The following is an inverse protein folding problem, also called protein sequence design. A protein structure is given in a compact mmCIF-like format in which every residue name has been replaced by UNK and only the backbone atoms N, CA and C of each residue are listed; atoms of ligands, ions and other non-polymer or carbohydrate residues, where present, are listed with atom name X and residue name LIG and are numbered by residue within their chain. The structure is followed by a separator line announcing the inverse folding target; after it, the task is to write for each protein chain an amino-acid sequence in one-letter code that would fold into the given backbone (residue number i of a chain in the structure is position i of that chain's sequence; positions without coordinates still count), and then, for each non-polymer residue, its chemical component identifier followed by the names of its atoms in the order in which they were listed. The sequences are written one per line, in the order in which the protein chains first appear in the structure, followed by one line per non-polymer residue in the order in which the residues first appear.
data_IF_710241885418
#
_entry.id   IF_710241885418
#
_cell.length_a   1.000
_cell.length_b   1.000
_cell.length_c   1.000
_cell.angle_alpha   90.00
_cell.angle_beta   90.00
_cell.angle_gamma   90.00
#
_symmetry.space_group_name_H-M   'P 1'
#
loop_
_entity.id
_entity.type
_entity.pdbx_description
1 polymer ?
#
# COMPACT_ATOMS: atom_id res chain seq x y z
N UNK A 1 23.37 18.63 32.26
CA UNK A 1 22.22 18.67 30.98
C UNK A 1 21.19 19.04 31.92
N UNK A 2 20.62 20.62 31.45
CA UNK A 2 19.66 20.70 31.66
C UNK A 2 18.13 19.99 31.21
N UNK A 3 17.76 19.71 31.72
CA UNK A 3 16.24 18.87 31.98
C UNK A 3 15.28 19.56 31.27
N UNK A 4 15.71 19.34 29.63
CA UNK A 4 14.31 19.30 28.51
C UNK A 4 13.07 19.27 28.91
N UNK A 5 12.89 18.40 29.71
CA UNK A 5 11.40 17.25 30.09
C UNK A 5 10.69 18.59 31.23
N UNK A 6 11.82 19.23 32.00
CA UNK A 6 11.29 20.32 32.91
C UNK A 6 10.52 21.39 32.04
N UNK A 7 11.95 22.35 30.79
CA UNK A 7 10.98 23.92 30.51
C UNK A 7 9.86 23.32 29.32
N UNK A 8 9.57 22.35 28.91
CA UNK A 8 8.15 21.77 28.02
C UNK A 8 7.07 21.83 29.41
N UNK A 9 6.89 21.44 30.56
CA UNK A 9 6.16 21.41 31.28
C UNK A 9 6.00 22.99 31.46
N UNK A 10 6.69 24.21 31.76
CA UNK A 10 6.46 25.30 32.23
C UNK A 10 6.18 25.77 31.06
N UNK A 11 6.57 25.67 29.63
CA UNK A 11 6.26 26.41 28.83
C UNK A 11 4.10 26.27 28.59
N UNK A 12 4.20 24.93 28.22
CA UNK A 12 2.93 24.88 28.05
C UNK A 12 1.53 24.74 28.93
N UNK A 13 0.77 25.47 29.03
CA UNK A 13 -0.16 26.03 29.70
C UNK A 13 -1.37 24.61 29.67
N UNK A 14 -0.84 23.55 30.54
CA UNK A 14 -1.73 22.58 30.56
C UNK A 14 -3.37 22.64 31.17
N UNK A 15 -4.57 22.43 30.32
CA UNK A 15 -5.58 22.80 30.58
C UNK A 15 -6.09 21.68 31.71
N UNK A 16 -5.95 22.43 33.23
CA UNK A 16 -6.43 21.47 34.28
C UNK A 16 -7.91 21.67 34.58
N UNK A 17 -8.05 22.52 34.31
CA UNK A 17 -9.52 23.35 34.24
C UNK A 17 -10.30 22.35 34.23
N UNK A 18 -11.99 21.82 34.81
CA UNK A 18 -12.92 21.26 34.58
C UNK A 18 -13.89 21.46 33.15
N UNK A 19 -13.94 20.47 32.57
CA UNK A 19 -14.27 20.75 31.19
C UNK A 19 -16.30 21.32 31.54
N UNK A 20 -16.36 22.32 30.56
CA UNK A 20 -18.03 22.66 31.47
C UNK A 20 -19.22 22.31 31.42
N UNK A 21 -20.20 22.05 32.17
CA UNK A 21 -20.98 21.05 32.49
C UNK A 21 -21.86 20.82 31.51
N UNK A 22 -22.26 19.19 31.04
CA UNK A 22 -22.76 18.76 30.14
C UNK A 22 -21.68 18.43 28.83
N UNK A 23 -20.38 18.56 28.97
CA UNK A 23 -19.43 17.69 28.41
C UNK A 23 -19.53 16.26 28.03
N UNK A 24 -19.52 15.49 29.18
CA UNK A 24 -19.83 14.48 28.99
C UNK A 24 -20.72 13.64 28.57
N UNK A 25 -22.32 14.24 28.36
CA UNK A 25 -23.29 14.10 28.46
C UNK A 25 -23.15 14.52 26.69
N UNK A 26 -22.60 15.55 26.03
CA UNK A 26 -22.29 15.89 24.65
C UNK A 26 -21.38 14.95 24.15
N UNK A 27 -20.26 14.16 25.19
CA UNK A 27 -19.26 13.22 24.72
C UNK A 27 -20.28 11.90 24.45
N UNK A 28 -20.79 11.26 25.18
CA UNK A 28 -21.76 10.20 25.20
C UNK A 28 -22.78 9.93 24.11
N UNK A 29 -23.30 11.46 23.78
CA UNK A 29 -23.97 11.45 22.93
C UNK A 29 -23.68 11.64 21.69
N UNK A 30 -21.87 12.19 21.27
CA UNK A 30 -21.48 12.18 19.91
C UNK A 30 -20.87 10.52 19.65
N UNK A 31 -20.49 9.85 20.94
CA UNK A 31 -20.35 8.08 21.11
C UNK A 31 -21.36 7.39 20.38
N UNK A 32 -22.36 7.76 20.59
CA UNK A 32 -23.97 7.18 21.31
C UNK A 32 -24.66 7.13 18.98
N UNK A 33 -24.40 8.46 18.95
CA UNK A 33 -23.86 9.21 17.26
C UNK A 33 -23.60 7.83 16.77
N UNK A 34 -23.69 6.64 16.55
CA UNK A 34 -23.41 5.71 15.41
C UNK A 34 -23.21 6.68 14.11
N UNK A 35 -22.43 6.88 13.75
CA UNK A 35 -21.95 7.49 12.25
C UNK A 35 -22.90 7.02 11.62
N UNK A 36 -23.67 8.41 10.74
CA UNK A 36 -24.71 7.78 10.21
C UNK A 36 -24.31 7.49 8.78
N UNK A 37 -24.85 6.37 8.47
CA UNK A 37 -24.64 5.62 7.05
C UNK A 37 -25.18 6.69 6.08
N UNK A 38 -24.93 7.22 5.68
CA UNK A 38 -24.13 8.06 4.48
C UNK A 38 -24.16 6.68 3.14
N UNK A 39 -25.27 5.98 2.59
CA UNK A 39 -25.18 4.94 2.00
C UNK A 39 -23.65 5.22 0.99
N UNK A 40 -22.73 4.18 0.89
CA UNK A 40 -21.93 4.41 0.19
C UNK A 40 -22.53 4.95 -1.16
N UNK A 41 -22.33 6.32 -1.35
CA UNK A 41 -22.24 6.49 -3.09
C UNK A 41 -21.52 5.38 -3.97
N UNK A 42 -22.23 5.25 -4.99
CA UNK A 42 -21.46 4.12 -5.65
C UNK A 42 -19.75 4.66 -6.28
N UNK A 43 -19.44 5.96 -5.82
CA UNK A 43 -17.96 6.46 -6.28
C UNK A 43 -17.18 5.10 -5.63
N UNK A 44 -16.86 4.27 -4.96
CA UNK A 44 -16.20 3.57 -4.62
C UNK A 44 -15.77 2.64 -5.73
N UNK A 45 -16.31 2.35 -6.83
CA UNK A 45 -15.75 1.49 -7.59
C UNK A 45 -14.81 1.90 -8.81
N UNK A 46 -14.17 3.19 -8.71
CA UNK A 46 -13.37 3.46 -10.03
C UNK A 46 -11.94 3.74 -9.68
N UNK A 47 -11.42 3.73 -8.22
CA UNK A 47 -9.44 3.97 -8.43
C UNK A 47 -8.69 2.50 -8.30
N UNK A 48 -9.35 1.84 -7.60
CA UNK A 48 -8.32 0.39 -7.49
C UNK A 48 -8.55 -0.54 -8.94
N UNK A 49 -9.44 -0.28 -9.55
CA UNK A 49 -9.60 -0.65 -10.88
C UNK A 49 -8.49 -0.07 -11.78
N UNK A 50 -7.87 1.44 -11.58
CA UNK A 50 -6.91 1.93 -12.55
C UNK A 50 -5.82 1.08 -12.79
N UNK A 51 -5.69 0.71 -10.82
CA UNK A 51 -4.16 -0.42 -10.98
C UNK A 51 -4.11 -2.02 -11.40
N UNK A 52 -4.96 -1.90 -10.96
CA UNK A 52 -5.47 -3.60 -11.89
C UNK A 52 -6.06 -3.67 -13.33
N UNK A 53 -6.18 -2.66 -13.77
CA UNK A 53 -6.74 -2.26 -15.29
C UNK A 53 -5.20 -1.77 -16.16
N UNK A 54 -4.23 -0.88 -15.27
CA UNK A 54 -3.11 -0.61 -15.89
C UNK A 54 -2.47 -1.57 -15.88
N UNK A 55 -1.50 -2.96 -14.82
CA UNK A 55 -1.00 -3.73 -14.85
C UNK A 55 -1.85 -4.72 -15.68
N UNK A 56 -2.91 -5.14 -15.97
CA UNK A 56 -3.74 -5.92 -16.21
C UNK A 56 -3.38 -5.31 -18.25
N UNK A 57 -3.65 -4.05 -18.36
CA UNK A 57 -3.33 -3.29 -19.58
C UNK A 57 -2.43 -3.65 -20.28
N UNK A 58 -1.11 -3.93 -19.47
CA UNK A 58 0.24 -3.81 -19.20
C UNK A 58 0.33 -4.94 -20.25
N UNK A 59 -0.23 -6.16 -19.47
CA UNK A 59 -0.26 -7.48 -19.53
C UNK A 59 -0.98 -7.88 -20.95
N UNK A 60 -2.55 -7.05 -20.98
CA UNK A 60 -3.24 -7.13 -22.71
C UNK A 60 -2.59 -6.72 -23.38
N UNK A 61 -1.34 -5.53 -23.80
CA UNK A 61 -0.77 -4.66 -24.75
C UNK A 61 0.72 -5.72 -25.34
N UNK A 62 0.76 -7.30 -24.66
CA UNK A 62 1.86 -7.85 -24.82
C UNK A 62 1.49 -8.48 -26.08
N UNK A 63 0.18 -8.94 -26.49
CA UNK A 63 0.14 -9.08 -27.87
C UNK A 63 0.12 -7.76 -28.79
N UNK A 64 0.73 -6.71 -28.29
CA UNK A 64 0.98 -5.56 -29.37
C UNK A 64 2.43 -5.11 -29.07
N UNK A 65 3.32 -5.99 -29.47
CA UNK A 65 5.12 -5.40 -29.52
C UNK A 65 4.98 -4.25 -29.42
N UNK A 66 5.91 -3.55 -28.73
CA UNK A 66 6.29 -2.26 -28.84
C UNK A 66 7.10 -1.74 -27.37
N UNK A 67 6.76 -2.31 -26.59
CA UNK A 67 7.87 -1.84 -25.57
C UNK A 67 9.31 -2.84 -25.05
N UNK A 68 10.32 -2.36 -25.07
CA UNK A 68 11.48 -3.06 -24.51
C UNK A 68 11.03 -3.36 -23.17
N UNK A 69 11.21 -4.97 -22.89
CA UNK A 69 11.37 -4.95 -20.99
C UNK A 69 12.56 -5.75 -20.71
N UNK A 70 12.21 -6.34 -19.49
CA UNK A 70 13.05 -7.44 -19.02
C UNK A 70 12.69 -8.34 -19.70
N UNK A 71 11.79 -9.44 -20.35
CA UNK A 71 11.72 -9.94 -20.49
C UNK A 71 12.46 -10.33 -22.38
N UNK A 72 13.06 -9.29 -23.33
CA UNK A 72 13.62 -9.30 -24.35
C UNK A 72 15.21 -9.01 -23.85
N UNK A 73 15.58 -8.88 -22.63
CA UNK A 73 16.93 -9.17 -21.99
C UNK A 73 17.31 -10.66 -22.20
N UNK A 74 16.88 -11.59 -21.95
CA UNK A 74 17.24 -12.90 -21.75
C UNK A 74 15.93 -13.68 -21.08
N UNK A 75 15.97 -15.32 -21.75
CA UNK A 75 14.51 -16.03 -21.33
C UNK A 75 14.48 -16.11 -19.55
N UNK A 76 15.85 -16.12 -19.09
CA UNK A 76 15.81 -15.91 -17.48
C UNK A 76 15.30 -15.00 -16.96
N UNK A 77 15.39 -13.76 -18.01
CA UNK A 77 14.81 -12.51 -17.28
C UNK A 77 12.96 -12.25 -17.33
N UNK A 78 12.71 -13.24 -19.20
CA UNK A 78 11.70 -13.63 -18.79
C UNK A 78 10.64 -13.88 -18.07
N UNK A 79 11.33 -15.27 -17.40
CA UNK A 79 10.55 -16.40 -16.77
C UNK A 79 10.63 -15.22 -15.13
N UNK A 80 11.37 -14.62 -14.54
CA UNK A 80 11.44 -13.79 -13.89
C UNK A 80 10.41 -12.35 -13.61
N UNK A 81 10.31 -11.95 -14.83
CA UNK A 81 9.41 -10.80 -14.86
C UNK A 81 7.96 -11.68 -15.17
N UNK A 82 7.61 -12.65 -15.50
CA UNK A 82 6.49 -13.72 -15.71
C UNK A 82 6.02 -14.04 -13.88
N UNK A 83 6.76 -14.19 -13.54
CA UNK A 83 7.13 -14.80 -11.64
C UNK A 83 6.40 -13.58 -10.83
N UNK A 84 7.32 -12.01 -11.00
CA UNK A 84 6.92 -11.15 -10.30
C UNK A 84 5.38 -10.35 -10.85
N UNK A 85 5.16 -10.84 -11.83
CA UNK A 85 3.86 -10.07 -11.98
C UNK A 85 2.63 -11.04 -11.84
N UNK A 86 2.96 -12.43 -12.02
CA UNK A 86 2.17 -13.43 -11.38
C UNK A 86 1.76 -13.27 -10.07
N UNK A 87 2.79 -13.01 -9.46
CA UNK A 87 2.58 -13.11 -7.54
C UNK A 87 1.91 -11.64 -7.35
N UNK A 88 2.08 -10.20 -8.20
CA UNK A 88 1.87 -9.00 -7.79
C UNK A 88 0.13 -9.11 -7.90
N UNK A 89 -0.52 -9.85 -9.44
CA UNK A 89 -1.68 -9.49 -9.71
C UNK A 89 -2.69 -10.91 -8.81
N UNK A 90 -1.47 -12.10 -8.00
CA UNK A 90 -2.45 -12.47 -7.01
C UNK A 90 -2.46 -11.89 -5.66
N UNK A 91 -1.52 -11.27 -5.17
CA UNK A 91 -1.40 -10.31 -3.92
C UNK A 91 -2.61 -9.36 -3.90
N UNK A 92 -2.74 -8.70 -5.45
CA UNK A 92 -3.81 -7.40 -5.53
C UNK A 92 -5.58 -8.46 -5.42
N UNK A 93 -5.40 -9.66 -6.17
CA UNK A 93 -6.61 -10.32 -6.06
C UNK A 93 -6.69 -10.64 -3.66
N UNK A 94 -5.91 -11.27 -3.55
CA UNK A 94 -5.94 -11.52 -2.49
C UNK A 94 -6.74 -9.95 -1.58
N UNK A 95 -5.90 -9.04 -1.49
CA UNK A 95 -6.43 -7.54 -0.65
C UNK A 95 -7.96 -7.05 -1.81
N UNK A 96 -8.13 -7.63 -2.57
CA UNK A 96 -9.33 -7.32 -2.90
C UNK A 96 -10.83 -7.66 -1.83
N UNK A 97 -10.05 -8.55 -1.59
CA UNK A 97 -11.19 -10.01 -0.98
C UNK A 97 -11.47 -8.79 0.57
N UNK A 98 -10.53 -8.01 1.08
CA UNK A 98 -10.66 -7.08 2.03
C UNK A 98 -10.94 -6.09 1.81
N UNK A 99 -11.39 -5.43 0.58
CA UNK A 99 -11.93 -4.02 0.62
C UNK A 99 -13.14 -3.92 0.97
N UNK A 100 -13.67 -2.92 1.87
CA UNK A 100 -14.59 -2.10 2.58
C UNK A 100 -14.09 -0.71 2.70
N UNK A 101 -15.56 -0.16 3.36
CA UNK A 101 -15.18 1.56 3.46
C UNK A 101 -14.16 1.57 4.37
N UNK A 102 -14.22 0.94 5.47
CA UNK A 102 -13.52 1.34 6.90
C UNK A 102 -11.53 0.56 6.22
N UNK A 103 -11.39 -0.25 5.15
CA UNK A 103 -10.17 -0.33 4.76
C UNK A 103 -9.60 0.47 3.48
N UNK A 104 -10.93 0.83 2.81
CA UNK A 104 -9.96 1.52 1.64
C UNK A 104 -9.38 2.55 1.77
N UNK A 105 -9.11 3.30 2.48
CA UNK A 105 -7.89 4.43 2.80
C UNK A 105 -6.86 4.16 2.96
N UNK A 106 -6.25 2.45 3.69
CA UNK A 106 -4.99 1.75 3.55
C UNK A 106 -5.12 1.53 2.74
N UNK A 107 -5.59 0.70 1.62
CA UNK A 107 -5.71 -0.26 0.55
C UNK A 107 -5.41 1.32 -0.66
N UNK A 108 -5.87 2.49 -0.64
CA UNK A 108 -5.26 3.11 -1.94
C UNK A 108 -4.03 4.02 -1.32
N UNK A 109 -3.86 4.45 -0.11
CA UNK A 109 -2.21 4.83 0.25
C UNK A 109 -1.29 3.38 -0.21
N UNK A 110 -1.47 2.34 -0.24
CA UNK A 110 -0.53 1.64 -0.66
C UNK A 110 -0.85 0.99 -1.97
N UNK A 111 -1.45 1.54 -2.72
CA UNK A 111 -1.93 1.21 -4.51
C UNK A 111 -0.92 2.80 -4.61
N UNK A 112 -1.32 3.87 -3.87
CA UNK A 112 -0.26 4.89 -4.59
C UNK A 112 1.03 4.95 -4.73
N UNK A 113 1.85 4.40 -3.39
CA UNK A 113 2.91 3.98 -3.55
C UNK A 113 3.52 2.92 -4.56
N UNK A 114 2.40 1.91 -4.94
CA UNK A 114 2.68 0.83 -5.70
C UNK A 114 2.89 1.49 -7.32
N UNK A 115 1.87 2.85 -7.26
CA UNK A 115 1.61 3.87 -8.93
C UNK A 115 3.47 4.39 -8.74
N UNK A 116 3.71 4.88 -8.24
CA UNK A 116 5.17 5.55 -7.63
C UNK A 116 6.44 4.21 -7.94
N UNK A 117 6.03 3.15 -7.69
CA UNK A 117 6.85 2.63 -8.08
C UNK A 117 7.09 2.06 -9.66
N UNK A 118 5.66 2.03 -10.03
CA UNK A 118 5.20 1.55 -11.73
C UNK A 118 6.02 2.67 -12.30
N UNK A 119 5.63 4.11 -11.98
CA UNK A 119 6.31 5.37 -12.47
C UNK A 119 7.93 5.30 -12.84
N UNK A 120 8.47 4.52 -11.64
CA UNK A 120 9.95 4.18 -11.25
C UNK A 120 10.53 3.33 -12.50
N UNK A 121 9.70 2.05 -12.67
CA UNK A 121 10.07 0.81 -13.74
C UNK A 121 9.86 1.84 -14.94
N UNK A 122 8.91 2.38 -15.41
CA UNK A 122 8.45 2.77 -17.13
C UNK A 122 9.94 3.55 -17.98
N UNK A 123 10.95 4.23 -15.98
CA UNK A 123 11.80 5.03 -16.34
C UNK A 123 12.93 4.29 -16.48
N UNK A 124 13.16 3.08 -15.88
CA UNK A 124 14.28 2.19 -15.47
C UNK A 124 14.07 1.52 -17.13
N UNK A 125 12.87 1.22 -17.74
CA UNK A 125 13.06 0.57 -18.76
C UNK A 125 13.91 1.13 -19.60
N UNK A 126 13.14 2.83 -19.88
CA UNK A 126 13.36 3.78 -21.01
C UNK A 126 15.12 3.20 -20.64
N UNK A 127 15.49 3.53 -19.66
CA UNK A 127 17.18 3.62 -19.65
C UNK A 127 18.03 2.54 -19.93
N UNK A 128 17.30 0.87 -19.70
CA UNK A 128 17.67 0.22 -20.15
C UNK A 128 17.87 -0.29 -21.95
N UNK A 129 17.42 0.51 -22.55
CA UNK A 129 16.97 0.61 -23.66
C UNK A 129 18.46 1.39 -24.36
N UNK A 130 19.10 2.16 -23.59
CA UNK A 130 19.34 3.42 -23.83
C UNK A 130 21.18 2.97 -23.30
N UNK A 131 21.24 2.39 -22.74
CA UNK A 131 22.53 2.20 -21.71
C UNK A 131 23.44 1.32 -21.89
N UNK A 132 24.78 1.17 -22.03
CA UNK A 132 25.74 0.47 -21.66
C UNK A 132 25.81 -0.25 -20.07
N UNK A 133 25.37 0.48 -19.23
CA UNK A 133 25.36 -0.78 -17.61
C UNK A 133 24.09 -1.22 -17.25
N UNK A 134 23.63 -1.60 -18.40
CA UNK A 134 22.51 -3.11 -18.70
C UNK A 134 22.05 -3.98 -17.36
N UNK A 135 23.06 -4.31 -16.23
CA UNK A 135 23.49 -4.99 -15.27
C UNK A 135 22.64 -4.34 -13.98
N UNK A 136 23.35 -3.55 -13.90
CA UNK A 136 22.71 -1.91 -12.89
C UNK A 136 21.30 -1.82 -12.90
N UNK A 137 21.03 -1.49 -14.19
CA UNK A 137 20.03 -1.18 -14.19
C UNK A 137 18.55 -2.57 -14.22
N UNK A 138 18.87 -3.70 -14.42
CA UNK A 138 18.32 -5.02 -14.20
C UNK A 138 17.94 -4.84 -12.85
N UNK A 139 19.11 -4.80 -12.18
CA UNK A 139 19.21 -5.01 -10.52
C UNK A 139 17.99 -4.02 -9.96
N UNK A 140 17.84 -2.71 -10.35
CA UNK A 140 16.90 -1.62 -10.15
C UNK A 140 15.40 -1.84 -10.64
N UNK A 141 15.57 -3.09 -11.57
CA UNK A 141 14.34 -3.01 -12.03
C UNK A 141 14.04 -4.49 -10.99
N UNK A 142 14.75 -5.74 -10.52
CA UNK A 142 14.31 -6.25 -9.89
C UNK A 142 13.84 -5.63 -8.76
N UNK A 143 14.43 -4.61 -7.59
CA UNK A 143 14.34 -4.32 -6.79
C UNK A 143 12.83 -3.49 -6.67
N UNK A 144 12.54 -3.06 -8.01
CA UNK A 144 11.51 -1.92 -7.87
C UNK A 144 10.25 -3.32 -7.76
N UNK A 145 10.25 -4.28 -8.85
CA UNK A 145 9.24 -5.78 -8.38
C UNK A 145 8.92 -5.94 -6.72
N UNK A 146 10.24 -6.18 -5.81
CA UNK A 146 10.26 -6.48 -4.23
C UNK A 146 9.88 -5.87 -3.99
N UNK A 147 10.07 -4.48 -3.97
CA UNK A 147 9.79 -3.31 -3.21
C UNK A 147 7.90 -3.18 -3.23
N UNK A 148 7.37 -3.92 -4.44
CA UNK A 148 5.84 -3.80 -4.76
C UNK A 148 5.49 -5.07 -4.05
N UNK A 149 6.23 -6.12 -4.03
CA UNK A 149 5.65 -7.29 -3.07
C UNK A 149 5.54 -7.01 -1.62
N UNK A 150 6.43 -6.22 -1.20
CA UNK A 150 6.80 -6.21 0.47
C UNK A 150 5.75 -4.71 1.00
N UNK A 151 5.30 -4.44 0.13
CA UNK A 151 4.09 -3.28 0.20
C UNK A 151 2.41 -3.73 -0.02
N UNK A 152 2.61 -4.97 -0.88
CA UNK A 152 1.49 -5.75 -0.82
C UNK A 152 1.59 -6.54 -0.26
N UNK A 153 2.62 -7.28 0.66
CA UNK A 153 2.71 -7.84 2.05
C UNK A 153 2.27 -7.21 3.41
N UNK A 154 2.52 -6.30 2.91
CA UNK A 154 2.57 -5.04 4.40
C UNK A 154 1.16 -4.83 4.64
N UNK A 155 0.25 -4.55 3.55
CA UNK A 155 -0.49 -4.50 3.28
C UNK A 155 -1.76 -5.06 3.91
N UNK A 156 -1.24 -6.48 3.28
CA UNK A 156 -1.91 -7.74 3.40
C UNK A 156 -1.93 -8.15 4.86
N UNK A 157 -1.60 -8.24 5.53
CA UNK A 157 -1.00 -8.36 6.90
C UNK A 157 -1.79 -6.94 7.80
N UNK A 158 -2.05 -6.07 7.37
CA UNK A 158 -2.36 -4.49 8.04
C UNK A 158 -3.60 -4.81 8.02
N UNK A 159 -4.47 -5.27 6.99
CA UNK A 159 -5.72 -5.69 6.23
C UNK A 159 -6.58 -6.65 7.59
N UNK A 160 -5.50 -8.46 7.30
CA UNK A 160 -5.92 -9.19 7.76
C UNK A 160 -6.20 -8.53 9.21
N UNK A 161 -4.72 -8.02 10.45
CA UNK A 161 -5.13 -7.56 11.79
C UNK A 161 -6.13 -6.68 11.70
N UNK A 162 -6.39 -5.63 11.09
CA UNK A 162 -7.91 -5.38 11.06
C UNK A 162 -8.96 -5.54 11.25
N UNK A 163 -9.24 -7.50 10.57
CA UNK A 163 -10.65 -7.78 10.20
C UNK A 163 -10.39 -8.65 11.52
N UNK A 164 -9.12 -9.32 11.68
CA UNK A 164 -9.00 -10.17 13.13
C UNK A 164 -8.26 -9.83 14.02
N UNK A 165 -8.27 -9.34 14.65
CA UNK A 165 -7.30 -8.86 15.85
C UNK A 165 -6.46 -9.77 16.24
N UNK A 166 -7.22 -10.91 16.73
CA UNK A 166 -6.59 -12.22 17.84
C UNK A 166 -5.78 -12.91 17.11
N UNK A 167 -5.07 -12.86 15.84
CA UNK A 167 -4.02 -13.51 14.54
C UNK A 167 -2.89 -13.03 14.74
N UNK A 168 -2.35 -12.00 16.43
CA UNK A 168 -1.40 -11.54 16.76
C UNK A 168 -0.62 -12.75 17.62
N UNK A 169 -1.03 -13.73 18.45
CA UNK A 169 -0.93 -14.61 19.39
C UNK A 169 -0.09 -16.02 18.31
N UNK A 170 -0.29 -16.53 17.38
CA UNK A 170 0.34 -17.39 16.58
C UNK A 170 1.40 -16.89 15.47
N UNK A 171 2.14 -15.73 15.54
CA UNK A 171 2.67 -15.37 14.31
C UNK A 171 4.05 -15.53 15.43
N UNK A 172 4.18 -15.67 16.42
CA UNK A 172 5.59 -15.43 17.37
C UNK A 172 5.83 -16.41 17.92
N UNK A 173 4.77 -17.81 17.81
CA UNK A 173 5.03 -19.05 18.30
C UNK A 173 5.73 -19.95 16.94
N UNK A 174 5.99 -19.16 15.83
CA UNK A 174 6.91 -19.91 14.65
C UNK A 174 7.77 -19.48 14.34
N UNK A 175 8.70 -18.71 15.26
CA UNK A 175 9.76 -17.87 15.38
C UNK A 175 10.61 -18.83 16.12
N UNK A 176 10.35 -19.78 15.96
CA UNK A 176 12.03 -20.58 16.91
C UNK A 176 12.85 -21.81 16.11
#
# INVERSE_FOLDING_TARGET
MEDKLHQFFDENDFDIFEPHSGHSDRFQRKLQQSKKNNKPTLFWMSIAASVILVLGFYLGSYQQKSFYDLADVSPKMAEAQSFFVSTINQELKEIEQYRSIETESIIENSLDEIEDLEDRYQNLIKELSNNDNKRQIIQKLINNYQQRLEILERLLLQLELQNNPAKLELKDDEII
#
